data_IF_082518764137
#
_entry.id   IF_082518764137
#
_cell.length_a   1.000
_cell.length_b   1.000
_cell.length_c   1.000
_cell.angle_alpha   90.00
_cell.angle_beta   90.00
_cell.angle_gamma   90.00
#
_symmetry.space_group_name_H-M   'P 1'
#
loop_
_entity.id
_entity.type
_entity.pdbx_description
1 polymer ?
#
# COMPACT_ATOMS: atom_id res chain seq x y z
N UNK A 1 -13.46 -33.76 11.69
CA UNK A 1 -13.93 -33.51 10.56
C UNK A 1 -15.21 -33.16 10.41
N UNK A 2 -16.06 -32.64 11.01
CA UNK A 2 -17.46 -32.49 10.99
C UNK A 2 -17.60 -30.46 11.00
N UNK A 3 -16.71 -29.98 11.30
CA UNK A 3 -16.66 -29.05 11.48
C UNK A 3 -16.01 -28.11 10.30
N UNK A 4 -14.92 -28.81 10.03
CA UNK A 4 -14.49 -28.32 8.24
C UNK A 4 -15.70 -29.10 7.33
N UNK A 5 -16.44 -29.45 7.01
CA UNK A 5 -17.64 -29.51 6.18
C UNK A 5 -18.53 -28.64 6.08
N UNK A 6 -18.72 -28.07 7.84
CA UNK A 6 -20.02 -26.98 7.19
C UNK A 6 -19.07 -25.58 7.26
N UNK A 7 -17.70 -25.59 7.68
CA UNK A 7 -17.29 -24.42 7.17
C UNK A 7 -17.09 -24.46 5.39
N UNK A 8 -16.43 -25.00 4.70
CA UNK A 8 -16.39 -25.21 3.32
C UNK A 8 -18.68 -25.37 2.74
N UNK A 9 -19.56 -25.56 3.22
CA UNK A 9 -21.01 -25.49 2.75
C UNK A 9 -20.79 -23.92 3.02
N UNK A 10 -20.77 -23.24 3.87
CA UNK A 10 -21.39 -22.08 4.46
C UNK A 10 -20.59 -20.73 3.26
N UNK A 11 -19.09 -21.37 2.68
CA UNK A 11 -18.53 -20.91 1.99
C UNK A 11 -19.27 -20.63 0.81
N UNK A 12 -19.77 -22.05 0.27
CA UNK A 12 -20.62 -21.97 -0.94
C UNK A 12 -21.87 -21.69 -0.55
N UNK A 13 -22.43 -21.60 0.16
CA UNK A 13 -24.29 -20.76 0.08
C UNK A 13 -23.53 -19.42 0.12
N UNK A 14 -22.75 -18.84 0.36
CA UNK A 14 -22.75 -17.20 0.18
C UNK A 14 -22.02 -16.57 -0.90
N UNK A 15 -21.30 -18.21 -1.75
CA UNK A 15 -21.13 -17.56 -3.39
C UNK A 15 -22.02 -17.78 -4.00
N UNK A 16 -23.68 -18.28 -3.70
CA UNK A 16 -24.76 -18.38 -4.96
C UNK A 16 -25.34 -17.21 -5.02
N UNK A 17 -25.51 -16.50 -3.80
CA UNK A 17 -26.23 -15.78 -3.75
C UNK A 17 -26.23 -13.88 -4.30
N UNK A 18 -25.18 -13.92 -5.08
CA UNK A 18 -24.55 -13.08 -5.95
C UNK A 18 -24.73 -12.36 -6.83
N UNK A 19 -25.62 -12.82 -7.84
CA UNK A 19 -25.75 -12.63 -8.79
C UNK A 19 -26.70 -11.54 -9.37
N UNK A 20 -26.63 -10.23 -9.84
CA UNK A 20 -27.35 -9.43 -10.50
C UNK A 20 -27.69 -8.08 -9.44
N UNK A 21 -26.74 -7.74 -8.28
CA UNK A 21 -27.04 -7.08 -7.52
C UNK A 21 -26.03 -5.80 -7.26
N UNK A 22 -26.26 -4.73 -6.95
CA UNK A 22 -25.34 -3.48 -6.91
C UNK A 22 -24.14 -4.18 -5.82
N UNK A 23 -22.93 -3.80 -6.13
CA UNK A 23 -21.73 -4.18 -5.50
C UNK A 23 -21.13 -2.67 -4.43
N UNK A 24 -22.18 -2.01 -3.73
CA UNK A 24 -21.40 -1.10 -2.86
C UNK A 24 -20.40 -0.69 -1.94
N UNK A 25 -19.99 -1.84 -1.64
CA UNK A 25 -19.02 -1.65 -0.77
C UNK A 25 -17.73 -2.87 -0.78
N UNK A 26 -16.72 -2.75 -0.52
CA UNK A 26 -15.70 -3.71 -0.68
C UNK A 26 -14.71 -4.14 0.85
N UNK A 27 -14.86 -5.13 1.21
CA UNK A 27 -13.79 -5.35 2.23
C UNK A 27 -12.44 -6.13 1.69
N UNK A 28 -11.34 -5.93 2.34
CA UNK A 28 -10.04 -6.31 1.70
C UNK A 28 -8.86 -6.43 3.04
N UNK A 29 -8.26 -6.87 2.49
CA UNK A 29 -6.46 -6.91 2.82
C UNK A 29 -4.94 -6.88 1.71
N UNK A 30 -4.36 -6.09 2.33
CA UNK A 30 -3.04 -6.00 1.65
C UNK A 30 -2.09 -6.46 2.38
N UNK A 31 -0.98 -7.37 1.82
CA UNK A 31 0.50 -8.03 2.41
C UNK A 31 1.15 -7.18 1.96
N UNK A 32 2.43 -6.70 2.35
CA UNK A 32 3.64 -6.56 1.27
C UNK A 32 4.65 -7.18 2.50
N UNK A 33 5.68 -7.86 1.69
CA UNK A 33 6.61 -8.78 1.75
C UNK A 33 7.67 -8.69 1.44
N UNK A 34 8.89 -8.37 1.82
CA UNK A 34 10.58 -8.26 0.86
C UNK A 34 10.52 -9.76 0.55
N UNK A 35 9.91 -10.95 1.15
CA UNK A 35 10.00 -12.45 0.90
C UNK A 35 9.42 -12.97 -0.41
N UNK A 36 8.11 -11.91 -0.67
CA UNK A 36 7.67 -12.06 -2.07
C UNK A 36 8.08 -12.02 -3.32
N UNK A 37 9.69 -11.07 -2.78
CA UNK A 37 9.65 -10.88 -3.94
C UNK A 37 11.46 -11.65 -4.46
N UNK A 38 12.27 -11.88 -3.30
CA UNK A 38 13.30 -12.66 -3.15
C UNK A 38 13.57 -13.86 -1.32
N UNK A 39 13.82 -14.43 -1.60
CA UNK A 39 14.08 -15.10 0.06
C UNK A 39 15.29 -14.79 0.56
N UNK A 40 15.92 -14.48 -0.12
CA UNK A 40 17.56 -13.66 0.52
C UNK A 40 17.24 -12.40 0.86
N UNK A 41 16.79 -11.47 0.60
CA UNK A 41 16.32 -10.39 0.83
C UNK A 41 15.63 -10.09 2.20
N UNK A 42 16.02 -9.63 3.32
CA UNK A 42 15.28 -9.74 4.76
C UNK A 42 15.47 -7.89 4.87
N UNK A 43 15.36 -6.74 4.64
CA UNK A 43 15.65 -5.71 4.77
C UNK A 43 14.99 -4.32 4.61
N UNK A 44 14.83 -3.46 5.21
CA UNK A 44 14.21 -2.24 5.30
C UNK A 44 12.77 -1.95 5.49
N UNK A 45 12.05 -2.37 3.93
CA UNK A 45 10.66 -2.61 4.62
C UNK A 45 10.31 -3.60 4.80
N UNK A 46 9.86 -4.73 5.87
CA UNK A 46 10.23 -5.98 5.85
C UNK A 46 8.80 -6.57 5.41
N UNK A 47 7.53 -6.07 6.38
CA UNK A 47 6.38 -6.03 6.26
C UNK A 47 5.48 -4.92 6.30
N UNK A 48 4.09 -5.31 5.93
CA UNK A 48 2.95 -4.44 5.60
C UNK A 48 1.39 -5.39 5.55
N UNK A 49 1.07 -5.15 6.79
CA UNK A 49 -0.65 -5.77 6.69
C UNK A 49 -1.21 -4.29 6.39
N UNK A 50 -2.23 -4.45 6.11
CA UNK A 50 -3.87 -3.85 5.93
C UNK A 50 -4.71 -4.27 5.70
N UNK A 51 -5.59 -4.06 6.76
CA UNK A 51 -7.48 -4.15 6.41
C UNK A 51 -8.19 -3.07 6.02
N UNK A 52 -9.11 -3.33 4.87
CA UNK A 52 -9.65 -2.00 4.91
C UNK A 52 -11.04 -2.01 4.42
N UNK A 53 -11.57 -1.35 4.57
CA UNK A 53 -13.57 -1.20 3.99
C UNK A 53 -13.99 -0.08 2.96
N UNK A 54 -14.12 0.17 2.40
CA UNK A 54 -15.13 1.32 1.30
C UNK A 54 -15.80 0.47 1.04
N UNK A 55 -16.62 1.79 0.53
CA UNK A 55 -17.84 1.86 0.06
C UNK A 55 -18.34 3.31 -0.93
N UNK A 56 -19.35 3.13 -1.55
CA UNK A 56 -20.17 4.33 -2.64
C UNK A 56 -20.45 5.45 -1.23
N UNK A 57 -20.13 6.72 -1.49
CA UNK A 57 -20.60 7.72 -1.29
C UNK A 57 -21.68 8.19 -1.99
N UNK A 58 -22.81 9.07 -1.92
CA UNK A 58 -23.57 9.44 -2.88
C UNK A 58 -22.86 10.62 -3.37
N UNK A 59 -23.44 11.37 -4.24
CA UNK A 59 -22.56 12.55 -4.86
C UNK A 59 -24.23 13.07 -5.30
N UNK A 60 -23.73 14.18 -5.32
CA UNK A 60 -24.78 15.60 -6.16
C UNK A 60 -23.79 16.20 -7.13
N UNK A 61 -22.65 15.98 -7.21
CA UNK A 61 -21.81 16.51 -8.36
C UNK A 61 -21.84 16.34 -9.51
N UNK A 62 -22.12 16.66 -10.57
CA UNK A 62 -22.55 15.76 -12.26
C UNK A 62 -20.75 15.84 -12.69
N UNK A 63 -20.13 16.41 -12.09
CA UNK A 63 -18.73 16.36 -12.43
C UNK A 63 -17.53 15.24 -12.19
N UNK A 64 -18.46 14.06 -11.28
CA UNK A 64 -17.61 13.39 -10.56
C UNK A 64 -18.63 12.31 -10.41
N UNK A 65 -17.90 11.31 -11.30
CA UNK A 65 -19.18 10.07 -11.62
C UNK A 65 -18.75 8.81 -10.34
N UNK A 66 -18.03 9.11 -9.62
CA UNK A 66 -17.66 8.29 -8.39
C UNK A 66 -17.14 8.87 -7.31
N UNK A 67 -17.82 8.86 -5.62
CA UNK A 67 -16.93 8.81 -4.78
C UNK A 67 -16.91 7.60 -3.80
N UNK A 68 -15.86 7.38 -3.37
CA UNK A 68 -15.48 6.69 -2.73
C UNK A 68 -15.30 6.77 -0.69
N UNK A 69 -15.60 5.96 0.07
CA UNK A 69 -15.20 6.68 1.18
C UNK A 69 -14.94 5.06 1.39
N UNK A 70 -13.06 5.21 2.10
CA UNK A 70 -12.54 4.49 2.86
C UNK A 70 -11.58 4.50 4.25
N UNK A 71 -12.16 3.25 4.66
CA UNK A 71 -11.14 3.07 6.11
C UNK A 71 -10.48 2.15 6.08
N UNK A 72 -9.33 2.48 7.25
CA UNK A 72 -8.18 1.50 6.78
C UNK A 72 -7.26 1.26 8.47
N UNK A 73 -6.80 -0.01 8.65
CA UNK A 73 -5.77 0.18 9.75
C UNK A 73 -4.34 -0.45 9.12
N UNK A 74 -3.66 -0.14 9.47
CA UNK A 74 -2.25 -0.29 8.46
C UNK A 74 -1.03 -0.74 10.01
N UNK A 75 -0.35 -1.51 9.52
CA UNK A 75 0.69 -1.47 10.02
C UNK A 75 2.04 -1.69 9.29
N UNK A 76 2.83 -1.62 9.26
CA UNK A 76 4.53 -1.16 8.77
C UNK A 76 5.35 -1.51 9.59
N UNK A 77 6.70 -2.24 9.19
CA UNK A 77 7.42 -2.71 9.82
C UNK A 77 8.77 -2.62 9.18
N UNK A 78 10.03 -1.76 9.46
CA UNK A 78 11.20 -1.72 9.46
C UNK A 78 12.24 -2.18 10.24
N UNK A 79 13.14 -2.68 9.32
CA UNK A 79 14.40 -3.41 10.13
C UNK A 79 15.91 -2.93 8.84
N UNK A 80 16.94 -2.79 9.53
CA UNK A 80 17.97 -2.62 8.91
C UNK A 80 18.27 -4.33 8.70
N UNK A 81 19.56 -4.37 7.45
CA UNK A 81 19.43 -5.34 6.50
C UNK A 81 20.06 -6.60 7.36
N UNK A 82 20.56 -6.24 8.45
CA UNK A 82 20.94 -7.58 9.32
C UNK A 82 20.59 -7.43 10.71
N UNK A 83 19.18 -7.90 10.53
CA UNK A 83 18.25 -8.83 11.57
C UNK A 83 18.88 -9.21 12.95
N UNK A 84 20.76 -9.87 13.02
CA UNK A 84 20.87 -10.37 14.08
C UNK A 84 22.07 -9.27 14.89
N UNK A 85 21.88 -8.04 14.53
CA UNK A 85 23.06 -7.36 14.84
C UNK A 85 22.40 -6.64 16.17
N UNK A 86 22.36 -7.03 17.46
CA UNK A 86 22.74 -7.21 18.46
C UNK A 86 23.39 -5.87 19.07
N UNK A 87 24.48 -5.47 18.57
CA UNK A 87 25.07 -4.10 18.54
C UNK A 87 24.49 -2.79 17.41
N UNK A 88 24.05 -1.75 18.22
CA UNK A 88 23.72 -0.86 17.43
C UNK A 88 24.71 -0.06 16.35
N UNK A 89 25.68 -0.45 16.12
CA UNK A 89 26.71 0.44 15.03
C UNK A 89 26.38 -0.73 14.03
N UNK A 90 25.82 -1.87 13.92
CA UNK A 90 26.00 -2.55 12.63
C UNK A 90 24.70 -2.68 12.07
N UNK A 91 23.87 -1.83 12.56
CA UNK A 91 22.30 -1.70 11.94
C UNK A 91 22.34 -0.32 10.88
N UNK A 92 22.36 -0.72 9.67
CA UNK A 92 22.36 0.92 8.56
C UNK A 92 20.78 1.39 8.51
N UNK A 93 20.12 1.21 8.99
CA UNK A 93 18.78 1.60 9.37
C UNK A 93 18.04 1.27 10.75
N UNK A 94 17.20 2.31 11.55
CA UNK A 94 16.65 1.96 12.60
C UNK A 94 15.39 0.98 12.56
N UNK A 95 15.51 0.25 13.39
CA UNK A 95 14.01 -0.76 13.79
C UNK A 95 13.30 0.20 14.05
N UNK A 96 11.75 0.01 13.76
CA UNK A 96 10.75 1.15 13.63
C UNK A 96 9.12 0.06 13.26
N UNK A 97 8.13 0.16 14.07
CA UNK A 97 6.90 0.09 13.66
C UNK A 97 6.57 1.01 13.55
N UNK A 98 5.04 0.85 12.55
CA UNK A 98 4.23 2.29 12.36
C UNK A 98 3.16 1.43 12.05
N UNK A 99 2.07 1.99 12.91
CA UNK A 99 0.93 1.10 13.53
C UNK A 99 -0.09 2.97 13.28
N UNK A 100 -1.17 2.62 12.23
CA UNK A 100 -2.54 3.32 11.90
C UNK A 100 -3.68 3.00 12.12
N UNK A 101 -4.86 4.12 12.29
CA UNK A 101 -5.59 4.22 11.39
C UNK A 101 -5.79 5.02 10.56
N UNK A 102 -6.94 4.88 9.67
CA UNK A 102 -6.91 5.98 8.29
C UNK A 102 -8.63 6.07 7.71
N UNK A 103 -8.63 7.34 7.50
CA UNK A 103 -9.82 7.87 7.12
C UNK A 103 -9.43 8.42 5.31
N UNK A 104 -10.38 7.59 4.35
CA UNK A 104 -9.82 8.63 3.29
C UNK A 104 -11.63 8.94 2.08
N UNK A 105 -11.07 9.62 1.15
CA UNK A 105 -12.00 9.68 0.40
C UNK A 105 -11.31 9.82 -1.35
N UNK A 106 -11.89 9.00 -2.25
CA UNK A 106 -11.53 9.21 -3.61
C UNK A 106 -12.56 9.91 -4.34
N UNK A 107 -12.51 10.70 -5.28
CA UNK A 107 -13.24 11.01 -6.23
C UNK A 107 -12.87 10.96 -7.68
N UNK A 108 -13.66 9.99 -8.05
CA UNK A 108 -13.48 9.73 -9.64
C UNK A 108 -14.32 10.45 -10.69
N UNK A 109 -13.64 11.57 -11.26
CA UNK A 109 -13.97 12.31 -12.45
C UNK A 109 -14.20 11.93 -13.83
N UNK A 110 -15.41 12.65 -14.71
CA UNK A 110 -16.05 11.90 -15.83
C UNK A 110 -14.57 11.72 -16.70
N UNK A 111 -13.78 13.02 -16.46
CA UNK A 111 -12.75 13.37 -17.59
C UNK A 111 -11.95 12.31 -17.36
N UNK A 112 -11.88 11.07 -16.28
CA UNK A 112 -11.12 10.09 -15.73
C UNK A 112 -9.68 10.56 -15.32
N UNK A 113 -9.93 11.55 -14.54
CA UNK A 113 -8.75 11.75 -13.66
C UNK A 113 -9.55 11.47 -11.84
N UNK A 114 -8.38 10.97 -11.35
CA UNK A 114 -9.05 10.53 -9.80
C UNK A 114 -7.80 11.73 -8.82
N UNK A 115 -8.73 12.03 -7.63
CA UNK A 115 -8.33 12.87 -6.73
C UNK A 115 -8.72 12.04 -5.30
N UNK A 116 -8.05 11.55 -4.55
CA UNK A 116 -7.60 10.77 -2.94
C UNK A 116 -7.17 11.63 -2.46
N UNK A 117 -7.77 11.83 -1.24
CA UNK A 117 -7.43 12.75 0.20
C UNK A 117 -7.43 11.41 1.23
N UNK A 118 -6.12 11.41 1.83
CA UNK A 118 -6.38 10.24 3.08
C UNK A 118 -5.89 10.83 4.25
N UNK A 119 -6.31 10.76 6.13
CA UNK A 119 -5.79 11.17 7.08
C UNK A 119 -5.47 10.03 8.08
N UNK A 120 -4.30 9.77 8.27
CA UNK A 120 -3.96 8.91 9.16
C UNK A 120 -4.03 9.53 11.12
N UNK A 121 -4.40 8.60 11.58
CA UNK A 121 -3.89 8.62 12.89
C UNK A 121 -3.16 7.58 13.92
N UNK A 122 -1.79 7.58 14.48
CA UNK A 122 -1.68 6.37 14.84
C UNK A 122 -0.09 6.90 15.74
N UNK A 123 0.77 5.75 15.83
CA UNK A 123 1.65 5.36 16.50
C UNK A 123 3.16 4.98 15.55
N UNK A 124 4.30 5.62 16.06
CA UNK A 124 5.52 4.95 15.66
C UNK A 124 6.38 4.17 16.79
N UNK A 125 7.37 3.40 16.87
CA UNK A 125 7.86 2.74 18.04
C UNK A 125 7.25 1.63 18.73
N UNK A 126 8.32 1.57 19.72
CA UNK A 126 7.02 0.50 20.85
C UNK A 126 5.40 0.16 20.77
N UNK A 127 4.68 1.64 21.26
CA UNK A 127 3.53 1.48 20.57
C UNK A 127 3.15 0.95 19.51
N UNK A 128 3.32 0.53 18.20
CA UNK A 128 3.32 0.22 16.94
C UNK A 128 3.17 -1.17 17.19
N UNK A 129 3.42 -2.02 18.25
CA UNK A 129 3.47 -3.26 18.14
C UNK A 129 4.56 -3.79 17.29
N UNK A 130 5.65 -3.34 16.51
CA UNK A 130 6.52 -4.08 15.34
C UNK A 130 7.29 -5.14 15.75
N UNK A 131 7.93 -5.27 16.68
CA UNK A 131 8.55 -6.28 17.63
C UNK A 131 7.57 -7.61 17.32
N UNK A 132 6.50 -7.67 18.35
CA UNK A 132 5.77 -8.54 18.67
C UNK A 132 5.19 -9.20 17.17
N UNK A 133 4.74 -8.52 16.43
CA UNK A 133 4.00 -8.61 14.84
C UNK A 133 4.96 -9.68 14.38
N UNK A 134 6.10 -9.14 14.30
CA UNK A 134 7.74 -9.80 13.77
C UNK A 134 7.82 -11.22 14.08
N UNK A 135 7.83 -10.73 15.40
CA UNK A 135 8.23 -12.30 16.62
C UNK A 135 7.04 -13.18 15.83
N UNK A 136 5.88 -13.12 15.42
CA UNK A 136 4.79 -14.04 16.09
C UNK A 136 4.94 -14.42 14.71
N UNK A 137 5.18 -13.55 13.29
CA UNK A 137 5.04 -13.89 11.95
C UNK A 137 6.32 -15.24 11.73
N UNK A 138 7.43 -14.64 12.47
CA UNK A 138 8.64 -15.73 12.17
C UNK A 138 8.23 -17.18 12.93
N UNK A 139 7.95 -17.08 14.37
CA UNK A 139 7.75 -18.15 14.70
C UNK A 139 6.63 -19.01 14.21
N UNK A 140 5.25 -18.36 13.21
CA UNK A 140 4.55 -19.35 12.48
C UNK A 140 5.01 -19.83 11.47
N UNK A 141 5.93 -19.17 10.61
CA UNK A 141 6.32 -19.94 9.56
C UNK A 141 7.86 -20.41 9.61
N UNK A 142 8.20 -20.50 10.76
CA UNK A 142 9.70 -21.32 11.55
C UNK A 142 10.95 -20.54 11.07
N UNK A 143 10.59 -18.68 10.87
CA UNK A 143 12.11 -17.93 10.19
C UNK A 143 12.64 -18.01 11.51
N UNK A 144 13.94 -17.10 10.96
CA UNK A 144 14.78 -16.91 12.29
C UNK A 144 14.14 -15.63 13.35
N UNK A 145 15.06 -15.90 14.45
CA UNK A 145 14.51 -15.00 15.19
C UNK A 145 15.13 -13.79 15.02
N UNK A 146 15.01 -12.57 15.40
CA UNK A 146 15.28 -11.28 14.83
C UNK A 146 15.95 -10.44 15.97
N UNK A 147 16.99 -9.91 16.75
CA UNK A 147 17.54 -9.40 17.45
C UNK A 147 17.57 -7.92 17.00
N UNK A 148 17.80 -7.20 18.16
CA UNK A 148 18.08 -5.67 18.16
C UNK A 148 17.23 -5.02 18.23
N UNK A 149 15.53 -5.26 18.28
CA UNK A 149 14.37 -4.62 18.89
C UNK A 149 14.52 -3.52 19.78
N UNK A 150 15.12 -3.99 20.78
CA UNK A 150 15.84 -2.70 21.73
C UNK A 150 16.42 -1.53 21.56
N UNK A 151 16.55 -1.83 20.71
CA UNK A 151 17.63 -0.17 19.60
C UNK A 151 16.13 0.22 18.79
N UNK A 152 15.22 -0.19 19.24
CA UNK A 152 14.39 0.56 18.36
C UNK A 152 14.23 1.97 18.36
N UNK A 153 13.47 3.20 17.36
CA UNK A 153 13.13 4.12 17.55
C UNK A 153 12.33 4.54 18.55
N UNK A 154 12.17 5.69 19.19
CA UNK A 154 11.38 5.56 20.67
C UNK A 154 9.38 6.01 20.09
N UNK A 155 9.05 6.08 20.83
CA UNK A 155 7.69 6.27 20.29
C UNK A 155 7.37 7.34 20.22
N UNK A 156 6.47 7.71 18.99
CA UNK A 156 6.02 9.30 18.08
C UNK A 156 4.62 9.08 18.17
N UNK A 157 3.60 10.01 18.53
CA UNK A 157 2.16 9.93 18.02
C UNK A 157 2.39 10.39 16.33
N UNK A 158 1.34 10.03 15.38
CA UNK A 158 1.58 9.90 14.61
C UNK A 158 0.26 10.67 13.74
N UNK A 159 0.41 11.54 13.02
CA UNK A 159 -0.61 12.53 12.18
C UNK A 159 0.17 13.05 10.83
N UNK A 160 -1.49 12.20 10.12
CA UNK A 160 -0.67 12.10 8.49
C UNK A 160 -1.80 12.59 7.85
N UNK A 161 -1.23 13.48 6.59
CA UNK A 161 -2.42 13.54 5.25
C UNK A 161 -1.84 13.04 4.08
N UNK A 162 -2.27 12.76 3.31
CA UNK A 162 -2.26 12.34 2.22
C UNK A 162 -2.77 12.93 0.99
N UNK A 163 -2.33 13.22 0.05
CA UNK A 163 -3.24 13.78 -1.45
C UNK A 163 -2.86 12.48 -2.70
N UNK A 164 -3.16 12.20 -3.35
CA UNK A 164 -3.11 11.55 -4.66
C UNK A 164 -4.00 12.70 -5.85
N UNK A 165 -3.25 13.10 -6.95
CA UNK A 165 -3.85 12.96 -8.43
C UNK A 165 -3.57 12.24 -9.42
N UNK A 166 -4.20 11.79 -10.03
CA UNK A 166 -3.95 10.99 -11.12
C UNK A 166 -5.19 11.42 -12.37
N UNK A 167 -4.33 11.89 -13.72
CA UNK A 167 -5.16 12.06 -14.79
C UNK A 167 -4.33 10.79 -15.85
N UNK A 168 -5.49 10.56 -16.63
CA UNK A 168 -5.88 9.75 -18.23
C UNK A 168 -4.93 11.09 -19.01
N UNK A 169 -4.13 10.91 -19.72
CA UNK A 169 -3.01 12.01 -20.65
C UNK A 169 -3.71 11.86 -21.73
N UNK A 170 -4.37 10.51 -22.57
CA UNK A 170 -4.93 10.61 -24.03
C UNK A 170 -6.20 10.01 -23.79
N UNK A 171 -7.41 10.55 -24.58
CA UNK A 171 -8.57 10.14 -24.64
C UNK A 171 -8.45 8.95 -25.30
N UNK A 172 -9.48 7.93 -24.84
CA UNK A 172 -9.57 6.26 -25.36
C UNK A 172 -10.00 6.10 -26.98
N UNK A 173 -10.07 7.08 -27.94
CA UNK A 173 -10.30 6.90 -28.89
C UNK A 173 -9.17 6.06 -29.95
N UNK A 174 -8.48 6.01 -29.59
CA UNK A 174 -6.86 5.23 -30.25
C UNK A 174 -7.02 3.76 -29.72
N UNK A 175 -6.54 3.64 -28.65
CA UNK A 175 -6.60 2.73 -28.08
C UNK A 175 -7.39 1.98 -26.59
N UNK A 176 -7.99 0.85 -26.98
CA UNK A 176 -8.79 0.65 -25.48
C UNK A 176 -7.63 -0.56 -24.51
N UNK A 177 -6.49 -0.38 -24.98
CA UNK A 177 -5.64 -1.98 -24.40
C UNK A 177 -4.32 -1.06 -23.68
N UNK A 178 -4.31 0.30 -24.13
CA UNK A 178 -3.02 0.91 -23.74
C UNK A 178 -3.69 2.04 -23.40
N UNK A 179 -2.99 2.39 -21.74
CA UNK A 179 -3.33 3.73 -21.20
C UNK A 179 -2.32 4.68 -20.82
N UNK A 180 -2.16 5.76 -20.51
CA UNK A 180 -0.98 5.96 -19.78
C UNK A 180 -1.73 7.45 -18.98
N UNK A 181 -1.07 7.86 -17.63
CA UNK A 181 -1.88 8.08 -16.45
C UNK A 181 -0.80 9.14 -16.10
N UNK A 182 -0.63 10.56 -15.68
CA UNK A 182 0.16 11.36 -14.85
C UNK A 182 -0.17 10.80 -13.67
N UNK A 183 0.69 11.29 -12.76
CA UNK A 183 0.07 10.63 -11.58
C UNK A 183 1.17 11.79 -10.57
N UNK A 184 0.77 12.72 -9.43
CA UNK A 184 1.57 12.88 -8.40
C UNK A 184 0.97 12.85 -7.01
N UNK A 185 1.63 12.96 -6.16
CA UNK A 185 1.15 12.74 -4.35
C UNK A 185 1.86 13.42 -3.75
N UNK A 186 1.62 13.82 -2.46
CA UNK A 186 2.07 14.60 -1.19
C UNK A 186 1.61 13.77 -0.42
N UNK A 187 2.32 13.76 0.61
CA UNK A 187 2.19 13.33 2.25
C UNK A 187 2.54 14.49 3.21
N UNK A 188 2.14 14.91 4.16
CA UNK A 188 2.19 16.15 4.88
C UNK A 188 2.13 15.22 6.45
N UNK A 189 3.35 15.19 7.46
CA UNK A 189 2.74 14.51 8.30
C UNK A 189 4.12 14.81 9.82
N UNK A 190 3.92 14.21 10.31
CA UNK A 190 4.69 13.65 11.91
C UNK A 190 5.30 12.50 11.81
N UNK A 191 5.28 11.73 10.37
CA UNK A 191 5.85 10.16 9.89
C UNK A 191 6.58 10.79 8.65
N UNK A 192 5.77 10.87 7.60
CA UNK A 192 6.18 11.45 5.94
C UNK A 192 5.77 12.56 5.80
N UNK A 193 6.89 13.84 5.34
CA UNK A 193 6.25 14.64 4.40
C UNK A 193 7.61 14.32 3.60
N UNK A 194 6.67 14.60 2.03
CA UNK A 194 7.23 14.72 0.40
C UNK A 194 6.54 14.62 -0.23
N UNK A 195 7.18 14.94 -1.96
CA UNK A 195 6.40 14.76 -2.76
C UNK A 195 7.01 13.62 -4.17
N UNK A 196 5.91 13.24 -4.92
CA UNK A 196 6.42 12.42 -5.53
C UNK A 196 5.52 12.87 -6.61
N UNK A 197 6.00 12.11 -8.40
CA UNK A 197 5.27 12.36 -9.67
C UNK A 197 6.24 11.31 -10.21
N UNK A 198 5.27 10.84 -11.24
CA UNK A 198 5.02 9.88 -12.39
C UNK A 198 4.55 9.49 -13.25
N UNK A 199 4.27 8.85 -14.01
CA UNK A 199 3.89 8.49 -14.58
C UNK A 199 3.42 6.91 -14.42
N UNK A 200 1.78 6.12 -14.49
CA UNK A 200 1.23 5.12 -14.65
C UNK A 200 0.48 4.79 -16.10
N UNK A 201 1.13 3.55 -16.73
CA UNK A 201 0.61 2.66 -18.07
C UNK A 201 -0.03 1.62 -17.41
N UNK A 202 -1.21 1.13 -18.22
CA UNK A 202 -1.46 0.11 -18.04
C UNK A 202 -1.65 -0.66 -19.63
N UNK A 203 -1.35 -1.95 -19.73
CA UNK A 203 -1.69 -2.75 -20.86
C UNK A 203 -2.36 -3.78 -20.39
N UNK A 204 -3.58 -3.68 -20.67
CA UNK A 204 -4.96 -4.53 -20.86
C UNK A 204 -4.33 -5.99 -21.56
N UNK A 205 -4.84 -7.05 -20.90
CA UNK A 205 -4.88 -8.80 -22.08
C UNK A 205 -6.15 -8.52 -22.44
N UNK A 206 -7.64 -7.53 -22.04
CA UNK A 206 -8.42 -7.21 -22.13
C UNK A 206 -8.52 -5.67 -22.35
N UNK A 207 -9.77 -5.17 -22.94
CA UNK A 207 -10.23 -4.10 -23.08
C UNK A 207 -9.77 -3.25 -21.52
N UNK A 208 -9.32 -2.10 -21.41
CA UNK A 208 -9.01 -1.57 -19.92
C UNK A 208 -10.48 -0.92 -19.83
N UNK A 209 -10.96 -0.76 -18.67
CA UNK A 209 -12.32 -0.16 -18.50
C UNK A 209 -11.67 1.40 -18.23
N UNK A 210 -12.62 2.34 -18.12
CA UNK A 210 -12.39 3.79 -17.49
C UNK A 210 -12.07 3.55 -16.11
N UNK A 211 -11.12 4.39 -15.55
CA UNK A 211 -10.58 4.62 -14.22
C UNK A 211 -11.46 4.54 -13.27
N UNK A 212 -12.68 5.01 -13.61
CA UNK A 212 -13.86 5.23 -12.69
C UNK A 212 -14.21 3.99 -12.10
N UNK A 213 -14.42 2.82 -13.15
CA UNK A 213 -15.03 1.37 -13.17
C UNK A 213 -14.05 0.15 -12.92
N UNK A 214 -12.66 0.95 -13.21
CA UNK A 214 -11.31 0.36 -13.02
C UNK A 214 -10.73 -0.22 -11.48
N UNK A 215 -10.45 -1.46 -10.60
CA UNK A 215 -9.49 -1.60 -9.76
C UNK A 215 -8.32 -0.70 -9.93
N UNK A 216 -7.64 -0.36 -10.58
CA UNK A 216 -6.26 0.16 -10.96
C UNK A 216 -6.43 1.53 -9.45
N UNK A 217 -7.60 2.22 -9.09
CA UNK A 217 -7.60 2.99 -8.05
C UNK A 217 -8.70 2.78 -6.80
N UNK A 218 -8.94 1.48 -7.09
CA UNK A 218 -10.15 0.92 -6.22
C UNK A 218 -11.69 1.38 -6.75
N UNK A 219 -11.84 2.01 -7.50
CA UNK A 219 -13.27 1.87 -7.99
C UNK A 219 -14.31 0.90 -8.71
N UNK A 220 -13.97 -0.37 -8.20
CA UNK A 220 -14.24 -1.12 -8.68
C UNK A 220 -16.35 -1.24 -8.00
N UNK A 221 -16.24 -0.28 -6.74
CA UNK A 221 -17.50 -0.44 -6.25
C UNK A 221 -18.72 -0.13 -7.26
N UNK A 222 -19.71 -0.11 -7.01
CA UNK A 222 -21.41 0.40 -7.93
C UNK A 222 -22.29 0.45 -7.43
N UNK A 223 -22.97 1.50 -7.84
CA UNK A 223 -24.55 1.36 -7.54
C UNK A 223 -25.59 0.86 -8.48
N UNK A 224 -24.89 0.48 -9.61
CA UNK A 224 -25.29 -0.39 -10.84
C UNK A 224 -24.77 -1.79 -10.94
N UNK A 225 -26.45 -2.74 -10.91
CA UNK A 225 -25.47 -4.18 -11.59
C UNK A 225 -24.01 -4.13 -12.18
N UNK A 226 -23.37 -5.11 -11.66
CA UNK A 226 -22.39 -5.20 -12.76
C UNK A 226 -22.39 -7.06 -13.07
N UNK A 227 -22.36 -7.15 -14.31
CA UNK A 227 -22.32 -8.53 -14.70
C UNK A 227 -20.97 -8.99 -15.58
N UNK A 228 -20.68 -10.32 -14.92
CA UNK A 228 -19.62 -10.56 -15.82
C UNK A 228 -18.26 -9.62 -16.19
N UNK A 229 -18.07 -8.74 -15.17
CA UNK A 229 -16.99 -7.52 -15.44
C UNK A 229 -15.73 -8.49 -15.18
N UNK A 230 -14.90 -8.23 -15.72
CA UNK A 230 -13.91 -9.19 -15.80
C UNK A 230 -12.26 -7.72 -16.37
N UNK A 231 -11.34 -7.73 -15.18
CA UNK A 231 -10.17 -6.95 -16.10
C UNK A 231 -8.96 -7.81 -15.65
N UNK A 232 -8.22 -7.59 -16.75
CA UNK A 232 -6.34 -8.31 -16.61
C UNK A 232 -5.76 -7.25 -17.05
N UNK A 233 -4.42 -7.11 -16.21
CA UNK A 233 -4.02 -5.86 -16.90
C UNK A 233 -2.57 -6.16 -16.18
N UNK A 234 -1.60 -5.76 -17.00
CA UNK A 234 0.03 -5.17 -16.20
C UNK A 234 -0.21 -3.75 -16.47
N UNK A 235 0.99 -3.34 -15.45
CA UNK A 235 0.64 -1.91 -15.13
C UNK A 235 2.19 -1.79 -14.67
N UNK A 236 2.38 -0.54 -14.98
CA UNK A 236 3.77 -0.06 -14.50
C UNK A 236 3.79 1.60 -14.21
N UNK A 237 4.68 1.81 -13.15
CA UNK A 237 4.28 3.22 -12.66
C UNK A 237 5.82 3.73 -11.90
N UNK A 238 7.12 3.99 -13.05
CA UNK A 238 7.88 4.79 -12.30
C UNK A 238 7.73 6.19 -11.99
N UNK A 239 8.11 6.62 -11.10
CA UNK A 239 8.44 8.13 -10.25
C UNK A 239 9.64 8.23 -9.86
N UNK A 240 9.59 9.96 -9.55
CA UNK A 240 10.33 10.23 -8.70
C UNK A 240 10.06 11.10 -7.19
N UNK A 241 10.27 10.89 -6.08
CA UNK A 241 10.17 10.82 -4.81
C UNK A 241 10.86 12.16 -4.47
N UNK A 242 10.36 13.10 -3.55
CA UNK A 242 11.39 14.16 -3.12
C UNK A 242 11.01 14.22 -1.58
N UNK A 243 11.73 13.46 -0.46
CA UNK A 243 11.34 13.04 1.00
C UNK A 243 12.21 14.49 1.67
N UNK A 244 11.31 15.07 2.34
CA UNK A 244 11.49 16.08 3.29
C UNK A 244 12.09 15.78 4.59
N UNK A 245 11.14 14.83 5.13
CA UNK A 245 11.08 13.88 6.39
C UNK A 245 10.77 12.90 6.59
N UNK A 246 10.96 11.81 7.22
CA UNK A 246 10.94 10.50 7.25
C UNK A 246 11.33 10.01 8.88
N UNK A 247 9.91 9.88 9.88
CA UNK A 247 10.34 9.74 11.03
C UNK A 247 10.93 8.18 11.01
N UNK A 248 10.94 7.33 10.28
CA UNK A 248 11.19 6.23 9.91
C UNK A 248 12.74 5.66 10.32
N UNK A 249 13.53 6.77 9.88
CA UNK A 249 14.76 7.11 9.37
C UNK A 249 15.54 8.30 10.61
N UNK A 250 14.91 9.01 10.59
CA UNK A 250 15.18 10.73 11.37
C UNK A 250 14.69 10.37 12.98
N UNK A 251 14.36 9.09 13.19
CA UNK A 251 13.16 9.37 14.73
C UNK A 251 12.28 10.71 14.95
N UNK A 252 11.39 11.14 15.59
CA UNK A 252 10.28 11.77 16.04
C UNK A 252 10.87 13.20 15.84
N UNK A 253 9.93 14.01 15.33
CA UNK A 253 10.72 15.43 14.94
C UNK A 253 10.53 16.43 15.99
N UNK A 254 9.85 15.71 17.26
CA UNK A 254 9.46 16.22 18.65
C UNK A 254 10.95 15.71 19.14
N UNK A 255 11.65 14.94 19.02
CA UNK A 255 12.52 13.73 20.25
C UNK A 255 13.18 13.60 19.56
N UNK A 256 14.54 13.87 19.97
CA UNK A 256 16.59 13.86 19.82
C UNK A 256 16.82 12.54 20.56
N UNK A 257 16.01 11.85 21.06
CA UNK A 257 16.51 10.67 22.00
C UNK A 257 16.63 9.61 21.55
N UNK A 258 16.35 9.03 20.35
CA UNK A 258 16.23 7.29 19.57
C UNK A 258 17.58 7.33 19.52
N UNK A 259 17.95 5.80 19.42
CA UNK A 259 19.37 5.46 19.83
C UNK A 259 19.91 5.58 18.67
N UNK A 260 19.41 5.70 17.29
CA UNK A 260 19.76 5.57 16.23
C UNK A 260 18.92 6.05 15.12
N UNK A 261 19.59 7.02 14.62
CA UNK A 261 18.74 8.09 13.47
C UNK A 261 20.16 8.16 12.18
N UNK A 262 19.61 8.40 11.05
CA UNK A 262 20.31 8.22 9.84
C UNK A 262 19.79 10.09 9.10
N UNK A 263 20.51 10.10 7.94
CA UNK A 263 19.95 11.62 7.25
C UNK A 263 19.88 10.75 6.20
N UNK A 264 18.68 11.60 5.28
CA UNK A 264 17.92 11.26 4.06
C UNK A 264 18.86 11.29 2.97
N UNK A 265 18.62 10.41 2.23
CA UNK A 265 18.44 10.87 0.96
C UNK A 265 17.25 11.32 0.15
N UNK A 266 17.18 12.59 -0.44
CA UNK A 266 16.09 13.21 -0.14
C UNK A 266 15.34 12.92 -1.81
N UNK A 267 16.17 12.83 -2.49
CA UNK A 267 15.66 12.38 -4.24
C UNK A 267 15.80 11.20 -4.54
N UNK A 268 14.91 10.82 -4.55
CA UNK A 268 14.94 8.90 -4.78
C UNK A 268 14.08 7.99 -6.17
N UNK A 269 14.69 7.48 -7.20
CA UNK A 269 13.71 7.09 -7.76
C UNK A 269 13.16 5.59 -7.26
N UNK A 270 11.54 5.62 -7.61
CA UNK A 270 11.18 4.28 -7.18
C UNK A 270 10.29 3.98 -8.20
N UNK A 271 9.77 2.25 -8.73
CA UNK A 271 8.98 2.30 -9.98
C UNK A 271 8.34 1.09 -8.88
N UNK A 272 6.79 0.77 -9.21
CA UNK A 272 5.64 0.04 -9.20
C UNK A 272 5.39 -0.45 -10.41
N UNK A 273 5.68 -1.96 -10.36
CA UNK A 273 4.64 -2.90 -11.72
C UNK A 273 4.00 -3.55 -11.04
N UNK A 274 3.12 -4.33 -11.97
CA UNK A 274 1.86 -5.82 -11.47
C UNK A 274 1.55 -6.07 -12.17
N UNK A 275 0.28 -6.84 -11.75
CA UNK A 275 -0.47 -7.39 -12.24
C UNK A 275 -1.89 -7.17 -11.19
N UNK A 276 -2.94 -6.80 -12.06
CA UNK A 276 -4.69 -6.67 -11.32
C UNK A 276 -5.36 -7.32 -12.53
N UNK A 277 -5.92 -8.32 -11.51
CA UNK A 277 -6.89 -9.09 -11.33
C UNK A 277 -8.27 -8.63 -10.80
N UNK A 278 -9.49 -8.44 -11.91
CA UNK A 278 -10.54 -8.55 -11.70
C UNK A 278 -11.48 -9.10 -11.99
N UNK A 279 -12.87 -10.10 -11.22
CA UNK A 279 -13.52 -11.10 -11.47
C UNK A 279 -14.78 -11.06 -10.69
N UNK A 280 -15.88 -10.84 -11.14
CA UNK A 280 -16.62 -10.77 -10.28
C UNK A 280 -17.05 -9.87 -9.25
N UNK A 281 -16.39 -10.76 -8.20
CA UNK A 281 -16.23 -10.24 -6.37
C UNK A 281 -15.47 -10.03 -6.53
N UNK A 282 -14.16 -10.51 -6.76
CA UNK A 282 -13.13 -10.77 -6.57
C UNK A 282 -12.36 -9.55 -7.38
N UNK A 283 -11.30 -8.75 -6.27
CA UNK A 283 -9.93 -7.80 -6.91
C UNK A 283 -9.00 -8.42 -6.06
N UNK A 284 -8.23 -8.86 -6.68
CA UNK A 284 -6.55 -9.40 -6.75
C UNK A 284 -5.48 -8.48 -7.26
N UNK A 285 -4.29 -7.93 -6.83
CA UNK A 285 -3.03 -7.69 -6.99
C UNK A 285 -2.14 -8.29 -6.68
N UNK A 286 -0.35 -8.63 -7.57
CA UNK A 286 0.60 -8.50 -7.08
C UNK A 286 1.50 -7.50 -8.21
N UNK A 287 2.03 -6.74 -6.76
CA UNK A 287 2.74 -5.68 -7.21
C UNK A 287 4.11 -6.06 -6.68
N UNK A 288 5.29 -5.67 -7.93
CA UNK A 288 6.46 -5.74 -7.30
C UNK A 288 7.14 -3.99 -7.56
N UNK A 289 7.39 -4.06 -6.24
CA UNK A 289 8.14 -2.59 -6.18
C UNK A 289 9.58 -2.19 -5.36
N UNK A 290 9.73 -1.14 -5.92
CA UNK A 290 11.41 -0.83 -6.09
C UNK A 290 10.98 0.45 -5.16
N UNK A 291 12.51 0.39 -4.28
CA UNK A 291 12.52 1.77 -3.69
C UNK A 291 14.22 1.54 -3.80
N UNK A 292 14.04 3.21 -4.01
CA UNK A 292 15.67 4.19 -4.45
C UNK A 292 16.09 3.94 -2.62
N UNK A 293 17.06 4.35 -2.82
CA UNK A 293 18.23 4.93 -1.94
C UNK A 293 17.38 5.53 -1.01
N UNK A 294 16.91 5.11 0.43
CA UNK A 294 16.36 6.03 1.25
C UNK A 294 17.10 6.94 2.59
N UNK A 295 18.27 6.54 2.62
CA UNK A 295 19.43 6.85 3.70
C UNK A 295 20.89 7.46 2.68
N UNK A 296 21.18 8.66 3.59
CA UNK A 296 22.43 8.90 3.70
C UNK A 296 23.31 7.86 4.26
N UNK A 297 24.26 6.87 3.98
CA UNK A 297 25.58 6.30 4.46
C UNK A 297 26.61 6.70 3.81
N UNK A 298 28.06 7.39 5.14
CA UNK A 298 28.75 8.18 4.65
C UNK A 298 29.79 6.96 4.72
N UNK A 299 29.60 6.28 5.39
CA UNK A 299 30.70 5.15 5.77
C UNK A 299 31.08 3.75 4.52
N UNK A 300 29.81 3.39 4.10
CA UNK A 300 29.89 1.73 3.41
C UNK A 300 29.52 2.01 2.43
N UNK A 301 28.52 3.08 2.02
CA UNK A 301 28.33 3.66 -0.07
C UNK A 301 27.54 2.29 -0.27
N UNK A 302 26.87 1.45 0.64
CA UNK A 302 26.58 -0.23 0.51
C UNK A 302 24.41 -0.36 0.44
N UNK A 303 24.35 1.13 0.87
CA UNK A 303 22.91 1.51 0.96
C UNK A 303 22.22 1.62 -0.60
N UNK A 304 22.07 0.48 -0.92
CA UNK A 304 21.39 0.46 -2.52
C UNK A 304 19.55 0.62 -2.41
N UNK A 305 19.04 0.69 -3.32
CA UNK A 305 17.55 0.53 -2.97
C UNK A 305 16.90 -0.98 -3.04
N UNK A 306 16.10 -1.21 -2.27
CA UNK A 306 15.58 -2.38 -2.03
C UNK A 306 14.15 -2.73 -3.20
N UNK A 307 13.73 -3.77 -2.82
CA UNK A 307 12.24 -4.18 -3.24
C UNK A 307 11.19 -4.90 -2.16
N UNK A 308 10.23 -5.01 -2.80
CA UNK A 308 9.46 -5.90 -2.02
C UNK A 308 8.42 -6.21 -3.13
N UNK A 309 7.35 -7.23 -2.29
CA UNK A 309 5.86 -7.46 -3.15
C UNK A 309 4.89 -7.28 -2.17
N UNK A 310 3.69 -6.93 -2.47
CA UNK A 310 2.74 -6.90 -2.63
C UNK A 310 1.65 -7.23 -3.11
N UNK A 311 0.53 -7.87 -2.32
CA UNK A 311 -0.49 -8.70 -2.80
C UNK A 311 -1.43 -8.42 -2.17
N UNK A 312 -2.37 -7.75 -3.04
CA UNK A 312 -3.83 -7.17 -2.58
C UNK A 312 -4.93 -8.54 -2.74
N UNK A 313 -5.91 -8.24 -2.28
CA UNK A 313 -7.65 -9.08 -2.50
C UNK A 313 -8.31 -8.08 -1.47
N UNK A 314 -9.08 -7.91 -2.30
CA UNK A 314 -10.51 -7.25 -2.24
C UNK A 314 -11.65 -8.12 -2.53
N UNK A 315 -13.09 -8.18 -1.68
CA UNK A 315 -14.14 -8.80 -2.03
C UNK A 315 -15.41 -7.90 -1.77
N UNK A 316 -16.17 -7.74 -2.77
CA UNK A 316 -17.15 -6.76 -3.44
C UNK A 316 -18.67 -7.42 -2.66
N UNK A 317 -19.05 -6.62 -1.97
CA UNK A 317 -19.92 -6.82 -0.71
C UNK A 317 -21.18 -6.14 -1.43
N UNK A 318 -22.75 -6.02 -1.27
CA UNK A 318 -23.75 -5.64 -1.76
C UNK A 318 -23.84 -4.29 -0.59
#
# INVERSE_FOLDING_TARGET
>A
MRNKKIFIALFILASTLTFGQAKTAEIGFITDNDLYTSSKNDMYYTNGLELFYRFLSKNNNEKINKKITEFRIGQYIYNPRFINAEAVTINDRPFTGYLFAEAGRSFFYQSESVLKTDFQLGFMGPNALGKETQESFHHIIGYKEVFGWENQLHNAFAVQAHVMYSKKMFPSKYNDFIDLHFQSEANLGTIFTGVSTGFLTRIGFKKLLPIYDSNLHDASVSFQPQYNIREFYFYAMPSVNYQFYDATIQGSMFSNTSPLTFDLEPLRFNAEFGLKYRHNNFNMSYSFIYRGRELRDPETNTNSGYFYGSIRFGYLLK
#
